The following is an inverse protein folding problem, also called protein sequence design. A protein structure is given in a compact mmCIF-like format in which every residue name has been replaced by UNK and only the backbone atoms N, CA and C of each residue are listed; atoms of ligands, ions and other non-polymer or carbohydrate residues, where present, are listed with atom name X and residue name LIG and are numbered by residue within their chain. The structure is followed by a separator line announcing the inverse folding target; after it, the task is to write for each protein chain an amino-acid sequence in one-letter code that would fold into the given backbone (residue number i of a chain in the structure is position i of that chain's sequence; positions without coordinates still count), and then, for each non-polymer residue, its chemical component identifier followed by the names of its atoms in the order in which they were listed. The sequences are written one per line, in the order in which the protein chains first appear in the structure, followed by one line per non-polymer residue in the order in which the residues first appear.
data_IF_721246440597
#
_entry.id   IF_721246440597
#
_cell.length_a   1.000
_cell.length_b   1.000
_cell.length_c   1.000
_cell.angle_alpha   90.00
_cell.angle_beta   90.00
_cell.angle_gamma   90.00
#
_symmetry.space_group_name_H-M   'P 1'
#
loop_
_entity.id
_entity.type
_entity.pdbx_description
1 polymer ?
#
# COMPACT_ATOMS: atom_id res chain seq x y z
N UNK A 1 44.41 41.30 9.85
CA UNK A 1 45.28 40.36 9.09
C UNK A 1 44.23 39.31 10.02
N UNK A 2 43.11 39.27 8.42
CA UNK A 2 42.04 38.19 8.46
C UNK A 2 42.11 37.04 7.13
N UNK A 3 43.56 37.70 6.62
CA UNK A 3 43.79 36.50 5.61
C UNK A 3 45.11 35.37 5.35
N UNK A 4 45.62 35.46 7.18
CA UNK A 4 47.00 34.92 7.26
C UNK A 4 46.66 33.58 7.90
N UNK A 5 45.50 33.29 8.14
CA UNK A 5 44.58 32.20 9.30
C UNK A 5 44.33 30.89 8.61
N UNK A 6 44.80 29.80 8.39
CA UNK A 6 44.55 28.98 7.72
C UNK A 6 43.16 27.88 8.35
N UNK A 7 43.06 28.45 9.90
CA UNK A 7 42.07 28.16 10.89
C UNK A 7 40.88 27.66 10.24
N UNK A 8 40.36 29.01 8.50
CA UNK A 8 39.52 28.33 7.93
C UNK A 8 39.44 27.80 6.57
N UNK A 9 38.96 26.83 6.13
CA UNK A 9 38.97 25.89 5.36
C UNK A 9 39.19 26.82 3.88
N UNK A 10 38.42 27.67 4.13
CA UNK A 10 38.27 28.86 2.96
C UNK A 10 39.65 29.31 2.93
N UNK A 11 40.22 29.92 3.77
CA UNK A 11 41.86 30.16 3.55
C UNK A 11 42.83 29.58 2.96
N UNK A 12 42.58 28.14 3.62
CA UNK A 12 43.47 27.05 3.10
C UNK A 12 43.18 26.71 1.67
N UNK A 13 41.79 26.28 1.56
CA UNK A 13 41.51 26.52 0.01
C UNK A 13 42.27 27.68 -1.25
N UNK A 14 42.12 28.38 -0.45
CA UNK A 14 42.67 30.10 -1.14
C UNK A 14 44.28 30.02 -1.16
N UNK A 15 45.08 29.92 0.05
CA UNK A 15 46.25 30.18 0.36
C UNK A 15 47.10 28.48 0.03
N UNK A 16 46.89 27.83 0.19
CA UNK A 16 47.86 26.47 -0.17
C UNK A 16 47.26 25.28 -1.41
N UNK A 17 45.87 25.37 -1.73
CA UNK A 17 45.33 24.13 -2.70
C UNK A 17 45.29 25.19 -3.82
N UNK A 18 44.85 26.74 -3.89
CA UNK A 18 44.55 27.46 -5.57
C UNK A 18 45.57 27.57 -6.19
N UNK A 19 46.84 28.15 -5.71
CA UNK A 19 48.34 27.58 -5.98
C UNK A 19 48.64 26.86 -6.82
N UNK A 20 48.54 25.30 -5.91
CA UNK A 20 49.09 24.20 -6.76
C UNK A 20 48.03 24.23 -8.05
N UNK A 21 46.91 24.05 -7.54
CA UNK A 21 46.15 24.44 -9.12
C UNK A 21 46.37 24.87 -10.51
N UNK A 22 46.73 25.91 -10.11
CA UNK A 22 47.68 27.20 -11.05
C UNK A 22 48.64 26.78 -11.45
N UNK A 23 49.92 25.80 -11.17
CA UNK A 23 50.84 25.34 -11.53
C UNK A 23 50.62 24.24 -12.22
N UNK A 24 49.63 23.43 -11.52
CA UNK A 24 49.29 22.05 -12.66
C UNK A 24 48.62 22.84 -13.98
N UNK A 25 47.99 23.76 -13.82
CA UNK A 25 46.90 24.25 -14.97
C UNK A 25 47.47 25.06 -16.08
N UNK A 26 48.94 25.29 -15.77
CA UNK A 26 49.56 26.51 -16.72
C UNK A 26 49.71 27.60 -16.14
N UNK A 27 48.80 28.25 -15.04
CA UNK A 27 48.46 29.57 -14.81
C UNK A 27 46.73 30.12 -14.54
N UNK A 28 46.99 31.06 -13.74
CA UNK A 28 45.73 31.85 -13.20
C UNK A 28 44.65 31.67 -13.97
N UNK A 29 45.05 32.06 -15.17
CA UNK A 29 44.20 32.76 -16.74
C UNK A 29 43.32 31.01 -17.21
N UNK A 30 44.36 30.24 -17.34
CA UNK A 30 43.63 28.70 -17.77
C UNK A 30 43.02 28.43 -17.10
N UNK A 31 43.07 27.93 -15.33
CA UNK A 31 42.43 27.70 -14.49
C UNK A 31 40.99 28.23 -13.80
N UNK A 32 40.97 29.51 -14.08
CA UNK A 32 40.01 30.91 -13.94
C UNK A 32 39.08 30.32 -15.04
N UNK A 33 39.33 30.14 -16.74
CA UNK A 33 38.24 29.85 -17.35
C UNK A 33 37.71 28.27 -17.65
N UNK A 34 38.62 26.89 -16.88
CA UNK A 34 38.68 26.12 -16.60
C UNK A 34 37.60 25.75 -15.87
N UNK A 35 37.37 26.51 -14.79
CA UNK A 35 36.16 26.57 -13.73
C UNK A 35 35.04 27.35 -14.31
N UNK A 36 35.26 28.43 -14.91
CA UNK A 36 34.37 29.11 -15.44
C UNK A 36 33.17 28.33 -16.64
N UNK A 37 34.21 27.28 -17.19
CA UNK A 37 33.40 26.46 -18.51
C UNK A 37 32.45 25.42 -17.58
N UNK A 38 33.38 24.96 -16.79
CA UNK A 38 32.60 23.77 -16.06
C UNK A 38 31.78 23.96 -14.89
N UNK A 39 31.52 25.23 -14.64
CA UNK A 39 30.64 25.83 -13.66
C UNK A 39 29.26 25.76 -14.49
N UNK A 40 29.64 26.39 -16.14
CA UNK A 40 28.62 26.87 -17.13
C UNK A 40 28.36 25.33 -17.69
N UNK A 41 28.74 24.38 -17.97
CA UNK A 41 28.46 23.06 -17.96
C UNK A 41 27.83 22.52 -16.96
N UNK A 42 28.26 22.45 -16.19
CA UNK A 42 27.48 21.86 -14.65
C UNK A 42 26.42 22.64 -14.24
N UNK A 43 26.28 23.58 -14.66
CA UNK A 43 24.75 24.42 -14.85
C UNK A 43 23.58 24.13 -15.90
N UNK A 44 24.00 23.77 -17.01
CA UNK A 44 23.32 23.81 -18.55
C UNK A 44 22.94 22.28 -18.27
N UNK A 45 23.55 21.36 -17.72
CA UNK A 45 23.24 20.44 -17.29
C UNK A 45 22.31 19.56 -16.25
N UNK A 46 22.51 20.67 -15.57
CA UNK A 46 21.70 20.63 -14.05
C UNK A 46 19.86 21.18 -14.42
N UNK A 47 20.22 22.45 -15.48
CA UNK A 47 19.20 22.93 -15.97
C UNK A 47 17.84 22.04 -16.60
N UNK A 48 19.12 21.18 -17.64
CA UNK A 48 18.38 20.20 -18.83
C UNK A 48 17.48 18.49 -17.78
N UNK A 49 18.42 18.47 -16.41
CA UNK A 49 18.01 17.40 -15.78
C UNK A 49 16.63 17.83 -15.25
N UNK A 50 17.02 19.13 -14.47
CA UNK A 50 15.50 19.42 -13.77
C UNK A 50 14.74 19.64 -14.85
N UNK A 51 14.53 20.25 -15.80
CA UNK A 51 13.37 20.46 -16.56
C UNK A 51 12.71 19.01 -16.81
N UNK A 52 13.33 17.71 -17.23
CA UNK A 52 13.03 16.57 -17.45
C UNK A 52 12.57 16.39 -16.38
N UNK A 53 12.90 16.29 -15.02
CA UNK A 53 12.84 15.46 -13.99
C UNK A 53 11.40 16.48 -13.25
N UNK A 54 11.18 17.81 -13.79
CA UNK A 54 9.75 18.51 -13.46
C UNK A 54 8.54 17.84 -14.78
N UNK A 55 9.08 17.93 -16.27
CA UNK A 55 8.27 17.20 -16.58
C UNK A 55 7.63 15.54 -16.50
N UNK A 56 8.81 14.65 -15.83
CA UNK A 56 8.37 13.42 -15.68
C UNK A 56 7.49 13.48 -14.36
N UNK A 57 7.31 14.70 -13.11
CA UNK A 57 6.83 15.09 -11.94
C UNK A 57 5.06 15.44 -12.11
N UNK A 58 5.16 16.02 -13.64
CA UNK A 58 3.81 16.35 -14.06
C UNK A 58 3.21 15.30 -14.70
N UNK A 59 3.73 14.95 -15.51
CA UNK A 59 3.16 13.66 -16.55
C UNK A 59 2.70 12.69 -15.34
N UNK A 60 3.50 11.98 -14.54
CA UNK A 60 2.98 11.28 -13.28
C UNK A 60 2.15 11.49 -12.33
N UNK A 61 1.96 12.71 -12.32
CA UNK A 61 0.51 13.30 -11.56
C UNK A 61 -0.61 13.19 -12.45
N UNK A 62 -0.52 13.88 -13.79
CA UNK A 62 -1.82 13.84 -14.80
C UNK A 62 -2.47 12.05 -14.78
N UNK A 63 -1.45 11.06 -14.48
CA UNK A 63 -1.95 9.96 -15.05
C UNK A 63 -2.45 8.81 -13.75
N UNK A 64 -1.92 10.03 -12.38
CA UNK A 64 -2.95 9.44 -10.84
C UNK A 64 -4.55 9.35 -11.18
N UNK A 65 -4.86 10.32 -11.96
CA UNK A 65 -6.36 10.71 -11.89
C UNK A 65 -6.83 11.41 -10.69
N UNK A 66 -5.23 12.03 -9.97
CA UNK A 66 -5.79 12.63 -8.50
C UNK A 66 -4.32 13.06 -8.51
N UNK A 67 -4.66 14.87 -8.37
CA UNK A 67 -3.44 15.51 -8.33
C UNK A 67 -2.89 15.58 -6.56
N UNK A 68 -2.75 13.82 -6.20
CA UNK A 68 -1.95 14.39 -5.54
C UNK A 68 -0.57 14.61 -5.13
N UNK A 69 0.02 15.27 -4.32
CA UNK A 69 1.66 15.73 -4.21
C UNK A 69 1.90 14.89 -3.16
N UNK A 70 1.33 14.51 -2.66
CA UNK A 70 2.05 13.57 -1.16
C UNK A 70 2.53 12.06 -1.87
N UNK A 71 2.33 11.78 -2.66
CA UNK A 71 3.12 10.54 -3.26
C UNK A 71 4.07 10.95 -4.71
N UNK A 72 5.39 9.61 -4.60
CA UNK A 72 5.69 9.84 -5.44
C UNK A 72 5.45 8.32 -6.52
N UNK A 73 5.15 8.57 -7.54
CA UNK A 73 5.44 6.84 -8.24
C UNK A 73 6.50 6.81 -9.28
N UNK A 74 6.68 5.42 -9.10
CA UNK A 74 7.78 4.81 -10.24
C UNK A 74 7.42 4.92 -11.63
N UNK A 75 8.64 5.11 -12.36
CA UNK A 75 8.51 4.50 -13.86
C UNK A 75 8.05 2.88 -13.81
N UNK A 76 7.57 2.82 -14.71
CA UNK A 76 7.25 1.25 -14.87
C UNK A 76 7.91 0.28 -14.89
N UNK A 77 7.72 -1.14 -14.02
CA UNK A 77 8.71 -1.93 -13.78
C UNK A 77 10.24 -2.40 -14.93
N UNK A 78 9.43 -2.05 -16.23
CA UNK A 78 10.92 -2.12 -17.28
C UNK A 78 11.38 -1.23 -17.58
N UNK A 79 11.85 0.02 -16.79
CA UNK A 79 12.25 1.25 -17.03
C UNK A 79 13.47 1.41 -15.90
N UNK A 80 14.47 1.30 -16.37
CA UNK A 80 15.69 1.24 -15.36
C UNK A 80 15.33 3.23 -14.29
N UNK A 81 15.78 2.95 -13.38
CA UNK A 81 15.90 4.30 -12.39
C UNK A 81 17.30 5.02 -13.15
N UNK A 82 17.02 6.14 -13.67
CA UNK A 82 18.24 6.94 -14.34
C UNK A 82 18.29 8.29 -13.29
N UNK A 83 19.31 9.13 -13.69
CA UNK A 83 19.70 10.04 -13.11
C UNK A 83 18.54 11.54 -13.63
N UNK A 84 17.39 11.58 -14.26
CA UNK A 84 15.93 12.28 -14.22
C UNK A 84 15.46 11.92 -12.93
N UNK A 85 15.30 10.05 -12.90
CA UNK A 85 14.67 9.78 -11.69
C UNK A 85 14.69 9.66 -10.14
N UNK A 86 16.29 9.91 -10.61
CA UNK A 86 16.73 10.31 -9.39
C UNK A 86 16.59 11.92 -8.53
N UNK A 87 17.03 13.33 -9.92
CA UNK A 87 16.32 14.44 -9.45
C UNK A 87 14.95 14.09 -8.93
N UNK A 88 14.27 13.90 -9.71
CA UNK A 88 13.02 13.97 -9.65
C UNK A 88 12.30 13.55 -7.95
N UNK A 89 12.94 12.22 -7.59
CA UNK A 89 12.89 11.91 -6.77
C UNK A 89 13.34 13.24 -5.18
N UNK A 90 14.59 13.41 -5.76
CA UNK A 90 15.01 14.60 -4.79
C UNK A 90 13.87 16.16 -4.77
N UNK A 91 13.50 16.31 -5.95
CA UNK A 91 12.73 17.35 -6.27
C UNK A 91 11.27 17.27 -5.57
N UNK A 92 10.81 16.26 -5.45
CA UNK A 92 9.42 15.53 -4.69
C UNK A 92 9.53 15.54 -3.33
N UNK A 93 10.57 14.74 -3.17
CA UNK A 93 11.04 15.01 -1.22
C UNK A 93 11.04 16.04 -0.62
N UNK A 94 11.57 17.17 -1.55
CA UNK A 94 12.00 18.58 -1.11
C UNK A 94 10.70 19.53 -0.95
N UNK A 95 10.01 19.07 -1.56
CA UNK A 95 8.22 19.62 -2.03
C UNK A 95 7.83 19.30 -1.23
N UNK A 96 7.87 17.51 -0.53
CA UNK A 96 6.89 17.06 0.59
C UNK A 96 7.02 17.31 1.46
N UNK A 97 8.69 17.73 1.89
CA UNK A 97 8.90 17.94 3.44
C UNK A 97 9.20 19.42 3.68
N UNK A 98 8.54 20.36 2.60
CA UNK A 98 8.51 21.69 2.88
C UNK A 98 10.00 22.38 3.13
N UNK A 99 10.75 21.57 2.77
CA UNK A 99 12.48 22.22 3.16
C UNK A 99 12.80 22.15 4.07
N UNK A 100 12.15 21.76 4.92
CA UNK A 100 12.88 21.40 6.45
C UNK A 100 13.59 20.25 7.01
N UNK A 101 13.42 19.01 5.57
CA UNK A 101 14.86 18.11 5.22
C UNK A 101 14.37 17.99 3.89
N UNK A 102 15.78 17.97 3.15
CA UNK A 102 15.83 17.22 1.78
C UNK A 102 16.48 15.82 2.23
N UNK A 103 16.43 14.91 1.30
CA UNK A 103 16.81 13.78 1.04
C UNK A 103 18.42 13.82 0.79
N UNK A 104 19.37 13.51 1.77
CA UNK A 104 20.68 13.46 1.24
C UNK A 104 20.72 12.90 -0.41
N UNK A 105 21.89 12.88 -0.48
CA UNK A 105 22.23 12.19 -2.19
C UNK A 105 22.49 10.45 -1.42
N UNK A 106 23.08 10.70 -0.46
CA UNK A 106 23.15 8.90 -0.10
C UNK A 106 22.05 8.46 0.26
N UNK A 107 21.13 9.09 0.71
CA UNK A 107 19.71 8.68 0.95
C UNK A 107 18.75 8.43 -0.13
N UNK A 108 19.01 8.90 -1.60
CA UNK A 108 18.64 8.97 -3.18
C UNK A 108 19.02 7.88 -3.48
N UNK A 109 20.32 7.36 -3.30
CA UNK A 109 21.47 6.29 -3.81
C UNK A 109 21.00 5.42 -3.30
N UNK A 110 20.42 5.03 -2.19
CA UNK A 110 19.80 3.80 -1.32
C UNK A 110 18.53 3.33 -1.54
N UNK A 111 17.64 4.18 -1.86
CA UNK A 111 16.57 4.37 -2.24
C UNK A 111 16.52 3.41 -3.92
N UNK A 112 17.31 4.52 -5.10
CA UNK A 112 17.41 3.59 -6.01
C UNK A 112 18.32 2.30 -6.18
N UNK A 113 19.40 1.98 -5.31
CA UNK A 113 19.91 0.88 -5.34
C UNK A 113 18.65 -0.34 -4.79
N UNK A 114 17.75 0.02 -3.57
CA UNK A 114 16.39 -0.72 -3.27
C UNK A 114 15.59 -0.58 -4.05
N UNK A 115 15.15 -0.39 -5.08
CA UNK A 115 14.34 -0.53 -6.32
C UNK A 115 15.09 -1.20 -7.67
N UNK A 116 16.45 -0.97 -7.82
CA UNK A 116 16.73 -1.90 -8.65
C UNK A 116 17.21 -3.49 -8.44
N UNK A 117 17.50 -3.49 -7.00
CA UNK A 117 18.04 -4.87 -6.69
C UNK A 117 16.97 -5.62 -6.22
N UNK A 118 15.74 -5.00 -5.59
CA UNK A 118 14.48 -5.71 -4.95
C UNK A 118 13.32 -5.22 -6.00
N UNK A 119 13.70 -5.60 -7.08
CA UNK A 119 12.29 -5.10 -7.84
C UNK A 119 11.19 -5.27 -7.54
N UNK A 120 11.28 -6.76 -7.33
CA UNK A 120 10.35 -7.87 -7.40
C UNK A 120 9.24 -6.91 -5.40
N UNK A 121 10.06 -7.03 -4.58
CA UNK A 121 9.77 -6.31 -3.53
C UNK A 121 9.02 -4.83 -3.37
N UNK A 122 7.39 -5.20 -4.07
CA UNK A 122 7.00 -3.68 -4.29
C UNK A 122 6.39 -3.43 -2.69
N UNK A 123 6.79 -3.86 -1.74
CA UNK A 123 6.53 -3.48 -0.30
C UNK A 123 7.95 -3.09 0.70
N UNK A 124 8.01 -1.93 0.97
CA UNK A 124 9.52 -1.86 2.00
C UNK A 124 9.64 -0.61 2.76
N UNK A 125 10.09 -0.31 4.10
CA UNK A 125 10.34 0.33 4.53
C UNK A 125 11.56 0.68 4.89
N UNK A 126 11.53 2.38 4.61
CA UNK A 126 13.66 2.63 4.43
C UNK A 126 13.65 4.01 5.59
N UNK A 127 14.54 3.62 6.74
CA UNK A 127 14.81 4.94 7.76
C UNK A 127 15.54 5.94 6.74
N UNK A 128 14.83 7.32 6.49
CA UNK A 128 15.72 8.34 6.09
C UNK A 128 16.19 9.34 7.29
N UNK A 129 15.95 9.01 8.63
CA UNK A 129 16.49 9.78 9.34
C UNK A 129 15.47 10.93 9.78
N UNK A 130 15.80 10.86 11.28
CA UNK A 130 15.39 12.10 11.70
C UNK A 130 13.86 12.05 11.86
N UNK A 131 13.47 11.05 12.55
CA UNK A 131 12.38 10.02 12.59
C UNK A 131 11.46 9.85 10.99
N UNK A 132 11.62 9.65 10.09
CA UNK A 132 10.96 9.91 8.97
C UNK A 132 11.70 8.78 8.05
N UNK A 133 10.62 8.00 7.57
CA UNK A 133 10.63 6.87 6.79
C UNK A 133 9.46 6.61 5.25
N UNK A 134 10.80 6.56 4.08
CA UNK A 134 10.08 6.24 3.46
C UNK A 134 9.71 4.81 3.11
N UNK A 135 8.27 4.77 2.06
CA UNK A 135 7.26 3.69 2.22
C UNK A 135 7.47 3.41 0.68
N UNK A 136 7.91 2.04 0.02
CA UNK A 136 7.26 1.96 -0.97
C UNK A 136 5.98 1.09 -0.92
N UNK A 137 4.59 1.65 -1.27
CA UNK A 137 3.88 0.47 -1.71
C UNK A 137 3.51 0.01 -3.15
N UNK A 138 3.50 -0.72 -3.96
CA UNK A 138 3.87 -1.07 -5.52
C UNK A 138 4.14 -0.29 -5.61
N UNK A 139 3.88 0.12 -6.81
CA UNK A 139 4.20 1.48 -7.94
C UNK A 139 4.52 2.90 -7.19
N UNK A 140 4.26 3.25 -6.14
CA UNK A 140 4.43 4.39 -5.17
C UNK A 140 5.27 4.57 -3.96
N UNK A 141 5.98 5.76 -3.87
CA UNK A 141 6.68 6.08 -2.39
C UNK A 141 5.84 7.00 -2.13
N UNK A 142 5.84 7.06 -0.45
CA UNK A 142 5.43 7.79 0.16
C UNK A 142 6.40 8.14 1.59
N UNK A 143 6.01 9.47 2.08
CA UNK A 143 7.03 9.62 3.57
C UNK A 143 6.19 9.86 4.74
N UNK A 144 6.34 8.69 5.16
CA UNK A 144 6.06 9.29 6.79
C UNK A 144 6.63 9.66 7.79
N UNK A 145 6.24 10.34 8.20
CA UNK A 145 7.06 10.95 9.81
C UNK A 145 6.75 10.20 10.80
N UNK A 146 7.68 9.90 11.82
CA UNK A 146 7.44 8.98 12.73
C UNK A 146 7.07 10.64 14.17
N UNK A 147 5.83 10.59 14.43
CA UNK A 147 5.80 11.80 15.72
C UNK A 147 6.41 10.86 16.71
N UNK A 148 7.80 11.63 17.53
CA UNK A 148 8.53 11.73 18.27
C UNK A 148 7.76 11.43 19.55
N UNK A 149 6.43 12.27 19.63
CA UNK A 149 5.97 12.54 20.90
C UNK A 149 4.80 11.10 21.43
N UNK A 150 5.77 10.17 22.13
CA UNK A 150 5.07 8.73 22.11
C UNK A 150 6.31 8.28 22.95
N UNK A 151 6.88 7.94 24.42
CA UNK A 151 6.89 7.21 25.28
C UNK A 151 6.87 5.96 24.92
N UNK A 152 7.81 4.98 24.72
CA UNK A 152 7.30 3.41 24.66
C UNK A 152 6.52 2.80 25.76
N UNK A 153 5.37 2.73 25.21
CA UNK A 153 4.45 1.83 25.55
C UNK A 153 3.65 1.12 24.55
N UNK A 154 3.48 -0.56 24.47
CA UNK A 154 2.95 -0.98 23.58
C UNK A 154 2.09 -0.72 23.46
N UNK A 155 1.51 -0.06 22.41
CA UNK A 155 0.38 1.24 22.08
C UNK A 155 -0.03 0.50 20.82
N UNK A 156 -0.80 -0.21 20.66
CA UNK A 156 -1.48 -0.47 19.17
C UNK A 156 -1.27 0.98 18.16
N UNK A 157 -0.76 0.37 17.46
CA UNK A 157 -1.10 1.30 16.35
C UNK A 157 -2.84 1.58 16.23
N UNK A 158 -3.46 2.45 16.21
CA UNK A 158 -4.62 3.26 16.70
C UNK A 158 -4.55 4.30 15.08
N UNK A 159 -3.62 4.01 14.23
CA UNK A 159 -3.87 4.61 12.58
C UNK A 159 -3.99 3.24 12.45
N UNK A 160 -5.64 2.16 12.35
CA UNK A 160 -6.05 1.78 11.47
C UNK A 160 -6.00 2.12 10.01
N UNK A 161 -5.17 1.28 8.77
CA UNK A 161 -5.13 1.57 7.71
C UNK A 161 -7.05 1.66 7.96
N UNK A 162 -7.22 1.92 7.09
CA UNK A 162 -8.78 2.23 7.13
C UNK A 162 -9.79 0.93 6.16
N UNK A 163 -9.75 -0.10 6.85
CA UNK A 163 -10.25 -1.44 7.02
C UNK A 163 -11.39 -1.31 6.88
N UNK A 164 -11.79 -1.28 5.53
CA UNK A 164 -13.72 -1.16 5.24
C UNK A 164 -13.81 -2.23 6.15
N UNK A 165 -14.59 -1.42 7.10
CA UNK A 165 -15.44 -2.28 8.09
C UNK A 165 -17.03 -2.65 6.98
N UNK A 166 -17.24 -3.93 7.72
CA UNK A 166 -18.66 -4.75 6.77
C UNK A 166 -19.52 -4.97 7.74
N UNK A 167 -20.57 -4.65 8.24
CA UNK A 167 -21.44 -4.90 8.64
C UNK A 167 -23.07 -6.09 8.04
N UNK A 168 -23.46 -7.07 8.82
CA UNK A 168 -24.92 -7.62 8.32
C UNK A 168 -25.59 -7.04 8.72
N UNK A 169 -26.82 -6.61 7.60
CA UNK A 169 -27.41 -5.53 7.77
C UNK A 169 -28.89 -6.68 7.42
N UNK A 170 -29.11 -7.70 7.21
CA UNK A 170 -30.16 -8.71 8.00
C UNK A 170 -29.55 -9.91 7.63
N UNK A 171 -30.35 -11.31 7.69
CA UNK A 171 -30.07 -12.44 7.82
C UNK A 171 -31.47 -13.02 7.79
N UNK A 172 -31.74 -13.34 6.25
CA UNK A 172 -33.25 -14.07 5.75
C UNK A 172 -33.18 -15.16 5.48
N UNK A 173 -33.75 -16.49 6.41
CA UNK A 173 -33.79 -17.77 6.36
C UNK A 173 -34.83 -17.87 5.23
N UNK A 174 -36.52 -17.36 5.65
CA UNK A 174 -37.44 -18.10 4.97
C UNK A 174 -37.98 -17.16 3.80
N UNK A 175 -37.06 -16.73 2.68
CA UNK A 175 -37.77 -15.93 1.70
C UNK A 175 -36.75 -15.20 0.86
N UNK A 176 -36.40 -15.80 -0.32
CA UNK A 176 -35.86 -14.96 -1.68
C UNK A 176 -37.00 -13.57 -1.90
N UNK A 177 -36.36 -12.73 -2.49
CA UNK A 177 -36.38 -11.32 -2.90
C UNK A 177 -37.35 -10.38 -2.28
N UNK A 178 -38.49 -10.90 -1.84
CA UNK A 178 -39.53 -9.57 -1.33
C UNK A 178 -38.71 -8.28 -0.45
N UNK A 179 -37.87 -9.02 0.57
CA UNK A 179 -37.24 -7.59 1.74
C UNK A 179 -36.72 -7.11 0.87
N UNK A 180 -35.31 -7.94 0.30
CA UNK A 180 -33.78 -7.84 -0.01
C UNK A 180 -34.23 -6.48 -1.21
N UNK A 181 -35.03 -6.63 -1.91
CA UNK A 181 -35.23 -5.42 -2.89
C UNK A 181 -35.85 -3.86 -2.37
N UNK A 182 -36.69 -4.24 -1.77
CA UNK A 182 -37.09 -2.82 -1.18
C UNK A 182 -35.60 -2.26 -0.08
N UNK A 183 -35.46 -2.69 0.08
CA UNK A 183 -33.79 -2.33 1.29
C UNK A 183 -32.78 -2.01 0.51
N UNK A 184 -32.55 -3.02 -0.74
CA UNK A 184 -31.64 -2.61 -1.98
C UNK A 184 -32.40 -0.82 -2.44
N UNK A 185 -33.37 -0.95 -2.44
CA UNK A 185 -34.41 0.31 -3.84
C UNK A 185 -34.52 1.60 -2.80
N UNK A 186 -33.90 1.58 -1.23
CA UNK A 186 -33.88 2.57 -0.28
C UNK A 186 -33.15 3.22 -0.26
N UNK A 187 -31.78 2.63 -0.82
CA UNK A 187 -30.22 3.27 -0.55
C UNK A 187 -29.78 3.45 -1.38
N UNK A 188 -29.71 4.91 -2.09
CA UNK A 188 -29.10 5.61 -3.17
C UNK A 188 -27.38 5.99 -2.98
N UNK A 189 -26.72 5.21 -2.20
CA UNK A 189 -25.22 5.70 -2.15
C UNK A 189 -24.16 4.30 -2.00
N UNK A 190 -24.44 3.12 -1.14
CA UNK A 190 -23.49 2.12 -1.38
C UNK A 190 -23.86 0.85 -1.44
N UNK A 191 -23.17 0.12 -2.28
CA UNK A 191 -23.87 -1.62 -2.77
C UNK A 191 -23.89 -2.64 -1.80
N UNK A 192 -24.99 -2.95 -1.06
CA UNK A 192 -24.98 -3.60 -0.54
C UNK A 192 -24.58 -5.45 -1.23
N UNK A 193 -24.51 -6.26 -0.64
CA UNK A 193 -23.76 -7.64 -1.41
C UNK A 193 -24.38 -8.85 -0.69
N UNK A 194 -25.56 -9.43 -1.24
CA UNK A 194 -26.07 -10.39 -0.79
C UNK A 194 -25.74 -11.91 -1.03
N UNK A 195 -25.35 -12.16 0.06
CA UNK A 195 -24.48 -13.86 -0.29
C UNK A 195 -25.37 -15.01 0.47
N UNK A 196 -25.83 -15.66 -0.43
CA UNK A 196 -26.48 -17.17 -0.44
C UNK A 196 -25.75 -18.08 0.23
N UNK A 197 -25.97 -18.64 1.34
CA UNK A 197 -24.72 -19.64 2.05
C UNK A 197 -26.65 -21.20 2.38
N UNK A 198 -25.56 -22.48 2.34
CA UNK A 198 -26.65 -23.89 2.64
C UNK A 198 -25.88 -23.95 3.80
N UNK A 199 -27.00 -23.83 5.20
CA UNK A 199 -26.06 -24.40 5.99
C UNK A 199 -26.56 -25.88 6.28
N UNK A 200 -25.86 -26.76 7.43
CA UNK A 200 -26.88 -28.16 7.41
C UNK A 200 -27.81 -27.92 8.44
N UNK A 201 -29.04 -28.67 8.02
CA UNK A 201 -30.23 -28.84 9.06
C UNK A 201 -29.78 -28.74 10.32
N UNK A 202 -28.31 -29.85 10.80
CA UNK A 202 -27.92 -30.05 11.83
C UNK A 202 -27.75 -28.46 12.99
N UNK A 203 -27.27 -27.89 11.79
CA UNK A 203 -27.13 -26.30 12.22
C UNK A 203 -28.36 -25.29 12.10
N UNK A 204 -30.02 -25.63 11.72
CA UNK A 204 -30.72 -24.82 11.72
C UNK A 204 -32.09 -24.44 11.96
N UNK A 205 -31.23 -25.76 13.90
CA UNK A 205 -32.34 -25.35 14.38
C UNK A 205 -32.45 -25.09 15.98
N UNK A 206 -32.28 -23.90 16.31
CA UNK A 206 -31.41 -23.34 17.36
C UNK A 206 -31.88 -21.89 17.36
N UNK A 207 -32.49 -20.75 18.40
CA UNK A 207 -32.35 -19.67 18.96
C UNK A 207 -30.97 -18.68 18.84
N UNK A 208 -29.63 -19.40 19.06
CA UNK A 208 -29.01 -19.65 19.53
C UNK A 208 -27.90 -19.75 18.77
N UNK A 209 -28.36 -19.31 17.17
CA UNK A 209 -27.08 -18.84 16.14
C UNK A 209 -26.83 -17.70 16.35
N UNK A 210 -25.35 -17.27 15.74
CA UNK A 210 -25.15 -15.84 15.09
C UNK A 210 -23.95 -15.69 13.99
N UNK A 211 -24.56 -14.97 13.20
CA UNK A 211 -23.75 -14.61 12.10
C UNK A 211 -22.78 -13.25 12.58
N UNK A 212 -22.03 -13.18 12.49
CA UNK A 212 -21.31 -12.32 12.67
C UNK A 212 -20.11 -11.42 11.61
N UNK A 213 -19.32 -10.36 11.36
CA UNK A 213 -18.57 -10.55 10.75
C UNK A 213 -17.09 -9.80 11.38
N UNK A 214 -15.51 -10.98 11.08
CA UNK A 214 -14.86 -10.44 12.42
C UNK A 214 -13.42 -10.24 11.60
N UNK A 215 -12.49 -10.32 11.92
CA UNK A 215 -11.06 -10.57 11.36
C UNK A 215 -10.14 -11.64 11.83
N UNK A 216 -9.50 -11.65 10.89
CA UNK A 216 -7.97 -12.86 11.08
C UNK A 216 -7.10 -13.04 12.49
N UNK A 217 -7.32 -11.96 12.49
CA UNK A 217 -6.68 -11.14 14.10
C UNK A 217 -6.89 -12.12 15.33
N UNK A 218 -6.07 -12.69 15.83
CA UNK A 218 -6.61 -13.54 17.32
C UNK A 218 -7.33 -14.51 16.75
N UNK A 219 -6.96 -15.16 15.30
CA UNK A 219 -7.55 -16.59 15.14
C UNK A 219 -6.70 -17.39 13.90
N UNK A 220 -5.47 -17.53 14.68
CA UNK A 220 -4.91 -17.85 13.39
C UNK A 220 -4.54 -19.17 12.71
N UNK A 221 -5.67 -20.36 13.41
CA UNK A 221 -5.85 -21.58 12.91
C UNK A 221 -7.16 -21.90 12.05
N UNK A 222 -8.00 -20.57 11.79
CA UNK A 222 -9.57 -21.09 11.13
C UNK A 222 -8.74 -21.41 9.84
N UNK A 223 -9.30 -22.46 9.27
CA UNK A 223 -8.87 -23.02 8.21
C UNK A 223 -10.27 -22.93 7.11
N UNK A 224 -10.02 -22.19 5.80
CA UNK A 224 -11.03 -22.48 4.80
C UNK A 224 -11.11 -22.95 3.63
N UNK A 225 -11.90 -23.59 3.00
CA UNK A 225 -11.62 -24.03 1.48
C UNK A 225 -12.74 -23.77 0.65
N UNK A 226 -11.67 -22.80 -0.27
CA UNK A 226 -12.27 -22.03 -1.75
C UNK A 226 -13.33 -23.32 -2.21
N UNK A 227 -14.40 -22.59 -2.83
CA UNK A 227 -14.86 -23.41 -4.13
C UNK A 227 -14.12 -24.42 -5.24
N UNK A 228 -13.19 -23.67 -5.76
CA UNK A 228 -12.57 -24.36 -6.68
C UNK A 228 -11.47 -25.74 -6.08
N UNK A 229 -11.65 -25.96 -4.91
CA UNK A 229 -11.24 -26.94 -3.77
C UNK A 229 -11.57 -27.85 -3.54
N UNK A 230 -12.89 -27.78 -3.76
CA UNK A 230 -13.75 -29.08 -3.18
C UNK A 230 -13.10 -30.58 -3.47
N UNK A 231 -13.37 -31.18 -1.89
CA UNK A 231 -12.48 -32.71 -1.85
C UNK A 231 -10.85 -32.32 -1.70
N UNK A 232 -10.58 -31.69 -1.23
CA UNK A 232 -8.61 -31.29 -1.00
C UNK A 232 -9.12 -30.57 0.30
N UNK A 233 -7.53 -30.39 1.25
CA UNK A 233 -7.31 -30.45 2.62
C UNK A 233 -7.79 -28.95 2.60
N UNK A 234 -8.43 -28.21 3.87
CA UNK A 234 -8.38 -27.28 4.29
C UNK A 234 -7.06 -26.62 4.40
N UNK A 235 -7.24 -24.98 4.02
CA UNK A 235 -6.00 -24.78 3.86
C UNK A 235 -6.00 -23.33 5.10
N UNK A 236 -5.20 -22.59 6.03
CA UNK A 236 -5.55 -21.64 6.48
C UNK A 236 -5.64 -20.25 6.00
N UNK A 237 -6.71 -19.47 6.23
CA UNK A 237 -7.18 -18.68 6.08
C UNK A 237 -5.68 -17.64 5.28
N UNK A 238 -5.05 -17.24 5.64
CA UNK A 238 -3.86 -16.61 5.57
C UNK A 238 -3.19 -17.04 4.74
N UNK A 239 -3.35 -17.80 4.33
CA UNK A 239 -2.27 -18.59 3.28
C UNK A 239 -2.92 -18.67 1.68
N UNK A 240 -4.91 -18.71 2.04
CA UNK A 240 -5.75 -18.64 1.28
C UNK A 240 -5.47 -16.87 0.55
N UNK A 241 -5.38 -15.95 1.62
CA UNK A 241 -5.71 -14.80 1.57
C UNK A 241 -3.64 -14.34 0.36
N UNK A 242 -2.49 -14.35 1.08
CA UNK A 242 -1.98 -15.26 0.28
C UNK A 242 -1.70 -15.17 -1.47
N UNK A 243 -2.52 -16.52 -1.47
CA UNK A 243 -2.64 -17.12 -2.92
C UNK A 243 -3.77 -16.16 -3.29
N UNK A 244 -4.44 -15.44 -2.90
CA UNK A 244 -5.04 -14.16 -3.57
C UNK A 244 -4.64 -12.85 -3.92
N UNK A 245 -2.97 -12.76 -3.41
CA UNK A 245 -1.95 -11.65 -3.62
C UNK A 245 -2.50 -10.35 -2.70
N UNK A 246 -3.25 -10.83 -1.40
CA UNK A 246 -3.76 -10.21 -0.57
C UNK A 246 -2.12 -9.23 0.13
N UNK A 247 -2.07 -8.00 0.71
CA UNK A 247 -0.89 -7.80 1.19
C UNK A 247 -0.50 -8.37 2.32
N UNK A 248 0.53 -8.53 3.23
CA UNK A 248 0.72 -8.99 4.37
C UNK A 248 0.29 -8.51 5.96
N UNK A 249 0.04 -7.03 5.23
CA UNK A 249 -0.02 -6.44 6.42
C UNK A 249 -1.85 -5.70 6.55
N UNK A 250 -2.36 -6.03 5.61
CA UNK A 250 -4.00 -6.20 5.38
C UNK A 250 -4.66 -7.92 5.65
N UNK A 251 -3.92 -8.92 5.41
CA UNK A 251 -4.09 -10.04 5.94
C UNK A 251 -4.89 -10.05 7.25
N UNK A 252 -4.40 -9.86 8.98
CA UNK A 252 -4.92 -9.89 9.52
C UNK A 252 -6.47 -9.26 9.82
N UNK A 253 -6.41 -8.03 9.00
CA UNK A 253 -7.57 -7.24 9.10
C UNK A 253 -8.88 -7.56 8.05
N UNK A 254 -8.44 -8.79 7.21
CA UNK A 254 -9.50 -9.12 6.12
C UNK A 254 -10.85 -10.00 6.56
N UNK A 255 -11.97 -9.05 6.61
CA UNK A 255 -13.35 -9.40 6.96
C UNK A 255 -13.50 -10.72 6.23
N UNK A 256 -14.12 -11.32 7.49
CA UNK A 256 -14.39 -12.58 7.37
C UNK A 256 -16.32 -13.08 7.85
N UNK A 257 -16.87 -14.00 7.65
CA UNK A 257 -18.15 -14.07 7.54
C UNK A 257 -18.25 -15.50 8.16
N UNK A 258 -18.29 -15.31 10.20
CA UNK A 258 -18.37 -16.09 10.87
C UNK A 258 -19.84 -16.53 10.98
N UNK A 259 -20.06 -17.75 11.07
CA UNK A 259 -21.16 -18.60 11.83
C UNK A 259 -20.70 -19.07 13.35
N UNK A 260 -21.38 -18.57 14.29
CA UNK A 260 -21.14 -19.59 15.70
C UNK A 260 -22.24 -20.31 15.85
N UNK A 261 -22.33 -21.51 16.25
CA UNK A 261 -23.14 -22.44 17.42
C UNK A 261 -22.60 -22.18 18.65
N UNK A 262 -23.87 -21.43 19.11
CA UNK A 262 -23.25 -21.33 20.85
C UNK A 262 -23.46 -22.29 21.12
N UNK A 263 -24.33 -24.28 20.82
CA UNK A 263 -24.47 -24.79 21.76
C UNK A 263 -23.28 -25.42 21.56
N UNK A 264 -22.22 -25.42 20.57
CA UNK A 264 -21.06 -26.15 20.84
C UNK A 264 -20.02 -25.27 20.50
N UNK A 265 -20.25 -24.14 20.57
CA UNK A 265 -19.53 -22.89 20.53
C UNK A 265 -18.38 -23.32 19.33
N UNK A 266 -19.08 -23.61 18.37
CA UNK A 266 -17.69 -24.05 17.38
C UNK A 266 -18.17 -22.23 16.22
N UNK A 267 -17.13 -22.55 16.06
CA UNK A 267 -17.08 -20.93 15.17
C UNK A 267 -16.34 -21.54 13.87
N UNK A 268 -16.68 -21.30 12.78
CA UNK A 268 -16.49 -21.41 11.09
C UNK A 268 -16.58 -20.05 10.32
N UNK A 269 -15.70 -20.28 9.47
CA UNK A 269 -15.82 -19.19 8.17
C UNK A 269 -16.46 -19.73 7.22
N UNK A 270 -17.43 -18.70 7.09
CA UNK A 270 -18.43 -19.04 5.92
C UNK A 270 -17.97 -18.21 4.28
N UNK A 271 -17.18 -17.27 4.74
CA UNK A 271 -17.18 -16.52 3.67
C UNK A 271 -16.03 -15.59 4.03
N UNK A 272 -14.68 -15.18 2.80
CA UNK A 272 -13.84 -14.41 3.27
C UNK A 272 -13.92 -13.33 2.10
N UNK A 273 -13.70 -11.92 2.89
CA UNK A 273 -13.71 -10.72 1.55
C UNK A 273 -12.20 -10.82 1.30
N UNK A 274 -12.10 -11.05 -0.23
CA UNK A 274 -10.69 -10.65 -1.18
C UNK A 274 -10.92 -9.22 -1.53
N UNK A 275 -10.22 -8.23 -1.41
CA UNK A 275 -9.71 -7.22 -2.39
C UNK A 275 -9.15 -7.31 -3.02
N UNK A 276 -9.68 -7.69 -4.38
CA UNK A 276 -8.51 -7.83 -5.26
C UNK A 276 -7.93 -6.43 -5.96
N UNK A 277 -6.17 -6.15 -5.68
CA UNK A 277 -6.04 -5.27 -6.25
C UNK A 277 -5.78 -5.15 -7.76
N UNK A 278 -5.91 -5.99 -8.39
CA UNK A 278 -5.88 -6.66 -10.22
C UNK A 278 -7.07 -5.87 -11.28
N UNK A 279 -7.21 -4.87 -10.87
CA UNK A 279 -8.28 -4.18 -11.69
C UNK A 279 -7.11 -3.28 -12.61
N UNK A 280 -6.56 -5.01 -13.76
CA UNK A 280 -5.39 -4.36 -14.49
C UNK A 280 -6.00 -4.16 -15.83
N UNK A 281 -7.43 -3.23 -16.16
CA UNK A 281 -7.80 -2.71 -17.21
C UNK A 281 -8.58 -1.78 -16.65
N UNK A 282 -8.39 -0.48 -17.41
CA UNK A 282 -9.06 0.50 -17.50
C UNK A 282 -10.06 1.59 -16.51
N UNK A 283 -8.62 2.79 -16.48
CA UNK A 283 -9.27 4.07 -16.12
C UNK A 283 -10.43 4.13 -15.64
N UNK A 284 -10.25 3.26 -14.10
CA UNK A 284 -11.26 4.31 -12.78
C UNK A 284 -10.90 3.92 -11.61
N UNK A 285 -10.82 5.12 -10.64
CA UNK A 285 -10.20 5.15 -8.88
C UNK A 285 -10.89 4.09 -8.40
N UNK A 286 -9.44 3.38 -7.76
CA UNK A 286 -9.76 2.54 -7.01
C UNK A 286 -11.31 3.01 -6.11
N UNK A 287 -12.23 2.58 -5.94
CA UNK A 287 -13.81 2.50 -5.24
C UNK A 287 -13.38 1.62 -4.02
N UNK A 288 -12.80 2.39 -3.14
CA UNK A 288 -12.89 1.39 -1.79
C UNK A 288 -14.42 0.97 -1.53
N UNK A 289 -13.86 -0.40 -1.60
CA UNK A 289 -14.93 -1.57 -2.23
C UNK A 289 -15.38 -2.53 -2.60
N UNK A 290 -14.29 -2.59 -4.15
CA UNK A 290 -13.75 -3.10 -5.26
C UNK A 290 -13.33 -4.72 -4.89
N UNK A 291 -13.84 -5.79 -4.06
CA UNK A 291 -13.45 -6.94 -3.56
C UNK A 291 -14.62 -7.45 -3.93
N UNK A 292 -14.55 -9.27 -3.78
CA UNK A 292 -15.27 -10.00 -3.97
C UNK A 292 -15.50 -11.01 -2.41
N UNK A 293 -16.27 -11.51 -2.03
CA UNK A 293 -16.90 -12.43 -0.96
C UNK A 293 -16.82 -14.06 -1.66
N UNK A 294 -15.94 -14.54 -1.13
CA UNK A 294 -15.17 -16.26 -1.65
C UNK A 294 -16.23 -16.94 -0.73
N UNK A 295 -17.25 -17.75 -1.01
CA UNK A 295 -17.98 -18.63 0.12
C UNK A 295 -16.91 -19.78 0.68
N UNK A 296 -17.29 -20.43 1.45
CA UNK A 296 -16.57 -21.36 1.72
C UNK A 296 -17.10 -22.66 1.21
N UNK A 297 -16.83 -23.87 0.69
CA UNK A 297 -16.95 -24.97 -0.41
C UNK A 297 -18.32 -25.99 -0.27
N UNK A 298 -18.00 -25.69 1.49
CA UNK A 298 -19.31 -26.21 1.78
C UNK A 298 -20.33 -25.59 2.40
N UNK A 299 -20.35 -24.70 2.02
CA UNK A 299 -21.70 -24.07 2.12
C UNK A 299 -22.41 -22.90 0.81
N UNK A 300 -21.54 -22.90 -0.44
CA UNK A 300 -21.74 -22.92 -1.76
C UNK A 300 -22.89 -23.10 -2.78
N UNK A 301 -23.56 -24.12 -2.35
CA UNK A 301 -24.45 -24.85 -2.87
C UNK A 301 -24.37 -25.61 -3.88
N UNK A 302 -22.98 -25.41 -4.75
CA UNK A 302 -22.34 -26.57 -5.67
C UNK A 302 -22.33 -28.07 -5.61
N UNK A 303 -22.29 -28.25 -4.10
CA UNK A 303 -21.79 -29.75 -3.57
C UNK A 303 -22.84 -31.13 -3.60
N UNK A 304 -23.85 -30.90 -4.52
CA UNK A 304 -24.85 -32.07 -4.73
C UNK A 304 -25.69 -31.70 -3.66
N UNK A 305 -27.05 -31.58 -4.25
CA UNK A 305 -28.48 -31.82 -3.42
C UNK A 305 -28.29 -32.50 -2.21
N UNK A 306 -27.88 -32.53 -1.32
CA UNK A 306 -28.57 -33.10 -0.23
C UNK A 306 -29.78 -32.52 0.37
N UNK A 307 -30.83 -33.15 0.26
CA UNK A 307 -32.44 -32.55 0.52
C UNK A 307 -32.49 -31.49 2.02
N UNK A 308 -31.64 -31.78 3.01
CA UNK A 308 -31.50 -31.51 4.35
C UNK A 308 -30.63 -30.04 4.01
N UNK A 309 -30.17 -29.48 3.81
CA UNK A 309 -29.59 -28.16 3.70
C UNK A 309 -30.62 -26.85 3.80
N UNK A 310 -30.31 -26.27 4.47
CA UNK A 310 -31.51 -24.69 4.71
C UNK A 310 -30.59 -23.68 3.64
N UNK A 311 -31.52 -22.94 3.05
CA UNK A 311 -30.93 -21.93 2.57
C UNK A 311 -31.03 -20.73 3.34
N UNK A 312 -30.03 -19.53 3.20
CA UNK A 312 -29.96 -18.85 4.11
C UNK A 312 -29.33 -17.91 3.18
N UNK A 313 -29.84 -16.60 3.34
CA UNK A 313 -29.66 -15.13 2.63
C UNK A 313 -28.50 -14.13 3.80
N UNK A 314 -27.75 -13.83 3.83
CA UNK A 314 -27.12 -12.93 4.67
C UNK A 314 -26.52 -11.59 3.66
N UNK A 315 -27.22 -10.88 4.14
CA UNK A 315 -27.07 -9.34 3.39
C UNK A 315 -25.77 -9.12 4.14
N UNK A 316 -24.95 -8.46 3.48
CA UNK A 316 -23.42 -7.37 3.90
C UNK A 316 -22.95 -6.31 3.59
N UNK A 317 -22.80 -5.10 4.00
CA UNK A 317 -22.55 -4.09 3.54
C UNK A 317 -21.53 -3.17 3.81
N UNK A 318 -20.30 -2.52 3.23
CA UNK A 318 -19.14 -1.74 3.46
C UNK A 318 -19.92 -0.43 4.62
N UNK A 319 -19.39 -0.07 6.14
CA UNK A 319 -19.75 0.59 6.38
C UNK A 319 -18.50 2.06 6.39
#
# INVERSE_FOLDING_TARGET
ASNSSNKYLRNRVRNELMPLLRDIVGGDIILQNRLENLEEQSQKVKEDITARAEEYLKKSRKKAASNDRSKFFLPPDNIRFDLVHEEALYQWSKVRLEGRHSLSYEHIKRVCSQLTIYSDQRQWTLDVGKGRSLIRNGSVLDIEERNLSGKSKHIDVSGSPTSLTWSIVAVDRNRLNNVLDEIIAGDEGRQAITLTVLLPSLWSGNEAEMFYIGTIQGNEDITFIPPWRRGRSPIKIKEFLRGQKVPLHRRPYAPVLFFENKTNKERVAIAVFVENSTAENTEMIPVEGKGKWVVHADFDGQGGENESNERVCVLVRPC
#
